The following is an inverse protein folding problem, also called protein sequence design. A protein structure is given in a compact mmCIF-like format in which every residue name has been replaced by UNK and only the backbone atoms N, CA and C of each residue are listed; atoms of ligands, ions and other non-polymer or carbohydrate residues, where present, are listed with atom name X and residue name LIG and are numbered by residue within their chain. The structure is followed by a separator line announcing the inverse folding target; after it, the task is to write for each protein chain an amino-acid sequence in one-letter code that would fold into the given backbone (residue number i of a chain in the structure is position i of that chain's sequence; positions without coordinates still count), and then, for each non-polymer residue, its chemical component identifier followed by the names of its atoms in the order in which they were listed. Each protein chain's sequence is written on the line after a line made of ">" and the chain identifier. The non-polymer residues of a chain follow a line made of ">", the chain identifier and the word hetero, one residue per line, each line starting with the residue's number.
data_IF_944508432206
#
_entry.id   IF_944508432206
#
_cell.length_a   1.000
_cell.length_b   1.000
_cell.length_c   1.000
_cell.angle_alpha   90.00
_cell.angle_beta   90.00
_cell.angle_gamma   90.00
#
_symmetry.space_group_name_H-M   'P 1'
#
loop_
_entity.id
_entity.type
_entity.pdbx_description
1 polymer ?
#
# COMPACT_ATOMS: atom_id res chain seq x y z
N UNK A 1 -23.99 -14.33 21.19
CA UNK A 1 -22.98 -14.75 19.78
C UNK A 1 -23.09 -13.68 18.82
N UNK A 2 -22.38 -12.39 19.50
CA UNK A 2 -22.57 -11.54 18.81
C UNK A 2 -21.70 -10.99 17.83
N UNK A 3 -21.78 -11.08 16.35
CA UNK A 3 -20.65 -11.46 15.92
C UNK A 3 -19.70 -10.51 15.54
N UNK A 4 -18.47 -10.81 15.56
CA UNK A 4 -16.96 -10.42 14.70
C UNK A 4 -17.07 -10.18 13.21
N UNK A 5 -18.68 -10.72 12.78
CA UNK A 5 -18.77 -10.26 11.53
C UNK A 5 -19.22 -9.08 11.25
N UNK A 6 -19.82 -8.82 12.20
CA UNK A 6 -20.07 -7.33 11.90
C UNK A 6 -19.17 -5.91 11.90
N UNK A 7 -18.04 -6.10 12.19
CA UNK A 7 -17.20 -5.37 12.62
C UNK A 7 -16.65 -4.35 11.29
N UNK A 8 -17.30 -3.06 11.41
CA UNK A 8 -17.09 -1.86 10.89
C UNK A 8 -15.86 -1.63 10.04
N UNK A 9 -14.65 -2.31 10.61
CA UNK A 9 -13.05 -2.77 9.36
C UNK A 9 -13.11 -3.91 8.84
N UNK A 10 -14.28 -4.82 8.65
CA UNK A 10 -13.75 -5.78 7.77
C UNK A 10 -15.33 -5.86 7.11
N UNK A 11 -14.94 -6.38 5.49
CA UNK A 11 -16.24 -6.99 4.57
C UNK A 11 -15.65 -8.30 3.92
N UNK A 12 -16.87 -8.73 3.64
CA UNK A 12 -17.09 -9.91 2.69
C UNK A 12 -17.05 -9.98 1.11
N UNK A 13 -16.50 -10.66 0.52
CA UNK A 13 -16.58 -10.72 -0.62
C UNK A 13 -17.75 -11.94 -1.63
N UNK A 14 -18.20 -11.78 -2.34
CA UNK A 14 -19.38 -12.48 -2.91
C UNK A 14 -19.06 -13.93 -2.60
N UNK A 15 -17.57 -14.63 -2.22
CA UNK A 15 -17.27 -15.95 -1.85
C UNK A 15 -17.02 -15.58 -1.11
N UNK A 16 -17.68 -15.29 0.56
CA UNK A 16 -17.76 -15.54 1.50
C UNK A 16 -16.25 -15.13 2.05
N UNK A 17 -15.63 -15.11 1.55
CA UNK A 17 -13.68 -14.47 2.10
C UNK A 17 -13.94 -12.90 2.59
N UNK A 18 -13.80 -13.00 3.89
CA UNK A 18 -13.65 -11.78 4.83
C UNK A 18 -12.45 -11.43 4.70
N UNK A 19 -12.33 -9.64 4.45
CA UNK A 19 -11.49 -8.77 4.31
C UNK A 19 -11.39 -7.49 5.27
N UNK A 20 -10.29 -7.12 5.97
CA UNK A 20 -9.57 -5.72 6.61
C UNK A 20 -9.61 -4.48 5.24
N UNK A 21 -10.49 -3.72 5.91
CA UNK A 21 -10.96 -2.37 4.80
C UNK A 21 -9.54 -1.95 4.59
N UNK A 22 -8.91 -1.82 6.16
CA UNK A 22 -7.46 -0.96 6.32
C UNK A 22 -6.29 -2.10 7.36
N UNK A 23 -6.19 -2.59 6.46
CA UNK A 23 -4.94 -4.00 6.58
C UNK A 23 -3.78 -3.58 7.15
N UNK A 24 -3.41 -3.82 8.37
CA UNK A 24 -2.04 -3.23 8.88
C UNK A 24 -0.91 -3.74 7.74
N UNK A 25 -0.44 -2.64 7.09
CA UNK A 25 1.21 -3.34 6.86
C UNK A 25 2.07 -3.64 6.67
N UNK A 26 2.13 -5.04 6.48
CA UNK A 26 3.73 -5.31 6.90
C UNK A 26 4.65 -5.26 6.53
N UNK A 27 5.52 -4.35 7.17
CA UNK A 27 7.01 -3.59 6.53
C UNK A 27 7.01 -2.49 5.70
N UNK A 28 5.81 -1.40 5.39
CA UNK A 28 6.30 -0.72 4.39
C UNK A 28 7.27 0.60 4.94
N UNK A 29 8.51 0.31 4.31
CA UNK A 29 9.56 1.51 4.60
C UNK A 29 8.69 2.58 3.56
N UNK A 30 8.66 3.93 3.74
CA UNK A 30 7.89 4.63 3.29
C UNK A 30 8.69 5.35 2.55
N UNK A 31 9.34 5.64 1.27
CA UNK A 31 10.04 6.10 0.25
C UNK A 31 9.77 7.12 0.19
N UNK A 32 8.80 7.67 -0.52
CA UNK A 32 8.37 8.84 -0.64
C UNK A 32 6.69 9.50 -0.92
N UNK A 33 6.71 10.80 -0.83
CA UNK A 33 5.27 11.20 -0.71
C UNK A 33 5.08 11.88 -1.54
N UNK A 34 4.22 12.14 -2.58
CA UNK A 34 3.47 12.73 -3.89
C UNK A 34 2.06 13.66 -3.21
N UNK A 35 2.00 14.82 -2.77
CA UNK A 35 0.81 15.50 -2.75
C UNK A 35 0.66 16.26 -4.09
N UNK A 36 -0.29 15.44 -4.81
CA UNK A 36 -0.78 15.78 -6.66
C UNK A 36 -1.81 16.85 -6.36
N UNK A 37 -2.82 17.01 -5.42
CA UNK A 37 -3.77 18.18 -4.94
C UNK A 37 -4.06 17.88 -3.56
N UNK A 38 -5.17 19.19 -2.89
CA UNK A 38 -5.76 18.70 -1.71
C UNK A 38 -6.41 17.48 -1.24
N UNK A 39 -6.48 16.74 -2.10
CA UNK A 39 -7.34 15.51 -1.93
C UNK A 39 -6.76 13.87 -2.51
N UNK A 40 -5.60 14.54 -3.27
CA UNK A 40 -5.33 13.41 -4.10
C UNK A 40 -3.55 13.12 -3.61
N UNK A 41 -3.86 11.77 -2.69
CA UNK A 41 -2.28 11.58 -2.58
C UNK A 41 -1.39 9.93 -3.35
N UNK A 42 -0.16 10.33 -3.26
CA UNK A 42 0.20 9.14 -3.65
C UNK A 42 1.55 8.77 -2.80
N UNK A 43 1.90 7.44 -1.95
CA UNK A 43 2.33 7.21 -0.75
C UNK A 43 3.36 6.10 -2.10
N UNK A 44 4.97 6.31 -2.16
CA UNK A 44 5.89 4.79 -2.65
C UNK A 44 6.65 4.17 -1.43
N UNK A 45 6.22 2.90 -1.75
CA UNK A 45 6.81 2.30 -0.12
C UNK A 45 7.73 0.95 -1.15
N UNK A 46 8.67 1.12 0.16
CA UNK A 46 9.34 -0.31 -0.56
C UNK A 46 9.40 -1.15 0.96
N UNK A 47 9.20 -2.53 0.18
CA UNK A 47 9.25 -3.83 1.44
C UNK A 47 10.97 -4.31 1.41
N UNK A 48 10.92 -5.34 2.09
CA UNK A 48 11.82 -5.96 3.20
C UNK A 48 12.43 -6.41 1.89
N UNK A 49 12.17 -7.23 1.17
CA UNK A 49 12.43 -7.86 0.13
C UNK A 49 13.06 -7.11 -1.45
N UNK A 50 13.35 -5.76 -0.85
CA UNK A 50 13.05 -4.83 -2.30
C UNK A 50 12.03 -4.52 -3.73
N UNK A 51 11.33 -5.40 -3.55
CA UNK A 51 9.82 -5.05 -3.98
C UNK A 51 9.30 -3.49 -3.67
N UNK A 52 8.71 -3.25 -4.09
CA UNK A 52 7.99 -1.92 -4.21
C UNK A 52 6.83 -1.44 -4.71
N UNK A 53 5.75 -0.68 -4.20
CA UNK A 53 4.65 -0.43 -4.77
C UNK A 53 3.99 0.61 -4.58
N UNK A 54 2.89 1.47 -5.30
CA UNK A 54 2.24 2.66 -4.81
C UNK A 54 1.04 2.54 -3.98
N UNK A 55 1.02 3.56 -3.39
CA UNK A 55 -0.73 3.55 -3.05
C UNK A 55 -1.26 4.55 -3.04
N UNK A 56 -2.08 4.63 -4.05
CA UNK A 56 -2.82 5.81 -3.86
C UNK A 56 -4.37 5.95 -3.36
N UNK A 57 -4.40 7.53 -2.58
CA UNK A 57 -5.40 7.49 -1.89
C UNK A 57 -6.37 8.59 -2.95
N UNK A 58 -7.52 8.71 -3.33
CA UNK A 58 -8.38 9.33 -4.61
C UNK A 58 -9.43 9.82 -3.96
N UNK A 59 -9.84 10.99 -3.85
CA UNK A 59 -11.22 11.89 -3.19
C UNK A 59 -12.27 10.78 -4.21
N UNK A 60 -13.28 10.40 -3.18
CA UNK A 60 -14.50 9.48 -3.91
C UNK A 60 -14.19 8.15 -4.33
N UNK A 61 -12.86 7.87 -3.61
CA UNK A 61 -12.44 6.43 -4.38
C UNK A 61 -11.78 5.67 -3.27
N UNK A 62 -12.14 4.46 -3.53
CA UNK A 62 -11.34 3.67 -2.79
C UNK A 62 -9.78 3.68 -2.81
N UNK A 63 -8.69 3.04 -1.92
CA UNK A 63 -7.45 3.41 -1.99
C UNK A 63 -7.07 2.09 -2.71
N UNK A 64 -6.28 2.03 -3.34
CA UNK A 64 -5.64 1.46 -4.84
C UNK A 64 -3.92 0.89 -4.55
N UNK A 65 -3.74 0.15 -4.38
CA UNK A 65 -2.17 -0.52 -4.30
C UNK A 65 -1.94 -0.85 -5.71
N UNK A 66 -0.70 -0.48 -6.56
CA UNK A 66 -0.28 -0.58 -7.62
C UNK A 66 1.44 -1.30 -7.08
N UNK A 67 1.57 -2.62 -7.66
CA UNK A 67 2.79 -2.90 -7.91
C UNK A 67 4.09 -1.56 -8.68
N UNK A 68 4.99 -1.84 -8.67
CA UNK A 68 6.37 -1.09 -8.68
C UNK A 68 7.50 -1.58 -8.76
N UNK A 69 7.50 -2.94 -9.23
CA UNK A 69 8.88 -3.30 -9.06
C UNK A 69 9.88 -3.09 -10.18
N UNK A 70 11.25 -2.86 -9.91
CA UNK A 70 12.18 -2.74 -10.63
C UNK A 70 12.43 -1.60 -11.26
N UNK A 71 11.98 -0.56 -10.10
CA UNK A 71 11.67 1.07 -10.05
C UNK A 71 13.67 0.87 -9.18
N UNK A 72 14.22 1.81 -10.22
CA UNK A 72 15.95 2.08 -9.44
C UNK A 72 15.42 3.20 -8.66
N UNK A 73 16.00 2.90 -7.28
CA UNK A 73 15.61 3.69 -6.41
C UNK A 73 16.61 4.74 -6.09
N UNK A 74 18.10 3.91 -6.46
CA UNK A 74 19.55 4.56 -6.47
C UNK A 74 20.04 5.56 -7.27
N UNK A 75 20.57 6.25 -7.55
CA UNK A 75 20.68 7.15 -8.70
C UNK A 75 21.62 6.48 -9.68
N UNK A 76 22.87 5.72 -8.83
CA UNK A 76 24.09 5.38 -9.49
C UNK A 76 23.66 3.44 -9.71
N UNK A 77 22.50 3.03 -8.73
CA UNK A 77 22.40 1.91 -8.01
C UNK A 77 23.37 1.49 -7.09
N UNK A 78 23.08 -0.08 -6.49
CA UNK A 78 23.52 -0.73 -5.57
C UNK A 78 25.16 -0.40 -5.82
N UNK A 79 25.74 1.01 -4.79
CA UNK A 79 27.53 0.33 -4.48
C UNK A 79 27.95 -0.42 -4.67
N UNK A 80 28.91 -1.56 -5.64
CA UNK A 80 29.84 -2.45 -5.06
C UNK A 80 31.01 -1.76 -4.61
N UNK A 81 31.05 -2.11 -3.02
CA UNK A 81 31.97 -2.36 -2.47
C UNK A 81 32.65 -3.51 -1.90
N UNK A 82 33.03 -4.15 -2.51
CA UNK A 82 33.82 -4.95 -2.76
C UNK A 82 35.24 -4.87 -2.27
#
# INVERSE_FOLDING_TARGET
>A
MDSEYNHPNFYKSANGVVYEKNPKKTYPHLYSVFLLDSHNTSWFYVREDGTCYWEHTRKDKDKMTVEADGVQLDLFGKPDLS
#
